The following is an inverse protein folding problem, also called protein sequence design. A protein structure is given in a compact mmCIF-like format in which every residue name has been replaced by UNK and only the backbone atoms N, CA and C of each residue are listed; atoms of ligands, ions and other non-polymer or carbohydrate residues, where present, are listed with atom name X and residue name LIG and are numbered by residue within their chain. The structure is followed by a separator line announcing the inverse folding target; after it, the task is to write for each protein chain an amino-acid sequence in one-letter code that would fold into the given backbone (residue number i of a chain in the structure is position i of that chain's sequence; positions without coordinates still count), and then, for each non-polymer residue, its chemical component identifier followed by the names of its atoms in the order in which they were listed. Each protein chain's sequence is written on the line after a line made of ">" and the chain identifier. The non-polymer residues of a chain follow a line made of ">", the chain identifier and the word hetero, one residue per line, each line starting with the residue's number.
data_IF_536892651332
#
_entry.id   IF_536892651332
#
_cell.length_a   1.000
_cell.length_b   1.000
_cell.length_c   1.000
_cell.angle_alpha   90.00
_cell.angle_beta   90.00
_cell.angle_gamma   90.00
#
_symmetry.space_group_name_H-M   'P 1'
#
loop_
_entity.id
_entity.type
_entity.pdbx_description
1 polymer ?
#
# COMPACT_ATOMS: atom_id res chain seq x y z
N UNK A 1 36.66 26.38 24.98
CA UNK A 1 36.24 26.07 23.79
C UNK A 1 36.17 24.48 24.13
N UNK A 2 35.21 24.49 24.70
CA UNK A 2 34.76 22.85 25.38
C UNK A 2 33.10 22.50 24.12
N UNK A 3 32.98 23.53 23.78
CA UNK A 3 31.52 22.96 23.26
C UNK A 3 31.32 21.78 22.11
N UNK A 4 32.22 21.71 20.94
CA UNK A 4 32.75 20.86 20.02
C UNK A 4 32.60 19.11 20.58
N UNK A 5 32.76 18.89 21.68
CA UNK A 5 32.75 17.73 22.11
C UNK A 5 30.80 17.11 22.56
N UNK A 6 30.27 18.13 22.87
CA UNK A 6 28.59 18.25 23.16
C UNK A 6 27.99 18.36 22.13
N UNK A 7 28.68 18.93 20.63
CA UNK A 7 27.87 18.56 19.39
C UNK A 7 27.99 17.15 18.54
N UNK A 8 29.10 16.95 19.09
CA UNK A 8 29.27 14.99 18.31
C UNK A 8 28.50 14.28 19.12
N UNK A 9 28.11 14.30 20.24
CA UNK A 9 27.09 13.27 21.06
C UNK A 9 25.93 13.40 20.74
N UNK A 10 25.39 14.38 20.10
CA UNK A 10 23.98 14.87 19.50
C UNK A 10 23.36 14.30 18.52
N UNK A 11 24.91 13.93 17.95
CA UNK A 11 24.49 13.00 16.22
C UNK A 11 24.93 12.10 16.26
N UNK A 12 25.18 11.06 18.13
CA UNK A 12 24.83 9.56 17.80
C UNK A 12 23.98 8.98 18.13
N UNK A 13 22.78 9.62 18.52
CA UNK A 13 21.71 9.77 18.58
C UNK A 13 20.65 9.30 17.37
N UNK A 14 21.26 9.01 16.51
CA UNK A 14 20.00 7.95 15.74
C UNK A 14 20.21 6.83 16.31
N UNK A 15 19.12 6.61 17.04
CA UNK A 15 18.37 5.46 17.42
C UNK A 15 17.51 5.13 15.91
N UNK A 16 17.84 3.89 15.64
CA UNK A 16 17.82 3.53 14.22
C UNK A 16 16.41 3.81 13.98
N UNK A 17 15.74 3.83 13.36
CA UNK A 17 14.42 4.51 12.81
C UNK A 17 13.88 2.57 12.63
N UNK A 18 12.97 2.34 13.40
CA UNK A 18 12.37 1.27 12.93
C UNK A 18 11.81 1.36 12.32
N UNK A 19 12.36 1.14 10.87
CA UNK A 19 11.13 1.06 9.61
C UNK A 19 10.80 -0.09 9.47
N UNK A 20 9.72 0.32 10.00
CA UNK A 20 8.16 -1.21 9.56
C UNK A 20 8.89 -0.82 7.89
N UNK A 21 8.69 -2.24 7.20
CA UNK A 21 8.65 -2.41 6.05
C UNK A 21 7.49 -1.32 5.23
N UNK A 22 7.69 -0.36 5.31
CA UNK A 22 6.42 0.07 4.36
C UNK A 22 5.93 -0.20 2.84
N UNK A 23 5.04 -0.47 2.79
CA UNK A 23 4.81 -0.55 1.42
C UNK A 23 5.03 1.14 0.53
N UNK A 24 5.19 0.73 -0.59
CA UNK A 24 5.82 1.96 -1.38
C UNK A 24 4.49 2.17 -2.71
N UNK A 25 4.16 3.16 -2.82
CA UNK A 25 2.90 3.45 -3.86
C UNK A 25 3.11 4.81 -4.32
N UNK A 26 3.48 5.21 -5.43
CA UNK A 26 3.02 6.25 -6.29
C UNK A 26 2.14 7.03 -5.53
N UNK A 27 2.79 8.41 -5.55
CA UNK A 27 1.71 9.69 -5.02
C UNK A 27 0.55 10.18 -5.54
N UNK A 28 0.65 10.18 -6.89
CA UNK A 28 -0.90 9.89 -7.85
C UNK A 28 -0.52 9.32 -9.10
N UNK A 29 -1.64 8.83 -9.87
CA UNK A 29 -1.86 8.48 -11.15
C UNK A 29 -2.76 8.98 -11.83
N UNK A 30 -2.41 8.93 -13.34
CA UNK A 30 -3.77 9.91 -13.72
C UNK A 30 -4.14 9.24 -15.50
N UNK A 31 -5.04 9.44 -16.22
CA UNK A 31 -5.22 8.64 -17.18
C UNK A 31 -6.54 8.99 -18.06
N UNK A 32 -6.63 9.32 -18.79
CA UNK A 32 -7.89 9.33 -19.88
C UNK A 32 -9.23 8.42 -19.43
N UNK A 33 -10.25 9.26 -19.63
CA UNK A 33 -11.40 8.35 -19.85
C UNK A 33 -11.53 7.12 -20.74
N UNK A 34 -11.94 6.02 -20.41
CA UNK A 34 -11.39 4.23 -21.27
C UNK A 34 -9.97 4.16 -21.64
N UNK A 35 -9.00 4.83 -20.64
CA UNK A 35 -7.42 3.94 -20.90
C UNK A 35 -7.49 3.29 -19.67
N UNK A 36 -6.31 2.49 -19.65
CA UNK A 36 -5.75 1.51 -18.86
C UNK A 36 -4.83 2.22 -17.91
N UNK A 37 -5.23 2.34 -16.62
CA UNK A 37 -4.56 2.67 -15.70
C UNK A 37 -4.00 1.60 -14.96
N UNK A 38 -2.07 1.94 -14.41
CA UNK A 38 -1.96 0.93 -13.34
C UNK A 38 -1.33 1.02 -12.03
N UNK A 39 -1.74 0.42 -11.38
CA UNK A 39 -0.82 1.27 -9.43
C UNK A 39 -0.07 0.18 -9.27
N UNK A 40 1.19 0.53 -9.21
CA UNK A 40 2.32 -0.13 -8.20
C UNK A 40 2.17 -0.31 -6.56
N UNK A 41 2.89 -1.57 -6.33
CA UNK A 41 3.14 -1.45 -4.67
C UNK A 41 4.21 -2.20 -4.46
N UNK A 42 4.92 -1.57 -3.64
CA UNK A 42 6.40 -2.70 -3.73
C UNK A 42 6.29 -2.53 -2.26
N UNK A 43 7.10 -3.64 -1.30
CA UNK A 43 7.30 -4.28 -0.28
C UNK A 43 6.24 -5.11 0.26
N UNK A 44 5.72 -5.62 -0.66
CA UNK A 44 4.51 -6.57 -0.52
C UNK A 44 4.74 -8.09 0.19
N UNK A 45 4.84 -8.46 0.96
CA UNK A 45 4.75 -9.86 1.66
C UNK A 45 4.19 -10.69 0.80
N UNK A 46 3.92 -11.75 1.74
CA UNK A 46 2.83 -13.13 0.59
C UNK A 46 1.81 -12.81 -0.10
N UNK A 47 0.87 -11.35 0.44
CA UNK A 47 -0.49 -11.20 -0.28
C UNK A 47 -0.46 -9.96 -0.41
N UNK A 48 -0.72 -9.20 -1.34
CA UNK A 48 -1.70 -8.14 -1.45
C UNK A 48 -3.00 -7.58 -1.73
N UNK A 49 -3.57 -7.27 -1.10
CA UNK A 49 -5.13 -6.54 -0.95
C UNK A 49 -5.33 -4.80 -1.55
N UNK A 50 -6.42 -4.95 -2.60
CA UNK A 50 -6.52 -3.49 -2.33
C UNK A 50 -7.51 -3.23 -2.28
N UNK A 51 -7.66 -1.54 -1.86
CA UNK A 51 -8.77 -1.12 -1.56
C UNK A 51 -9.04 0.66 -2.08
N UNK A 52 -10.10 0.87 -2.47
CA UNK A 52 -10.45 1.70 -3.45
C UNK A 52 -11.51 3.15 -2.39
N UNK A 53 -11.33 4.01 -1.56
CA UNK A 53 -11.59 4.80 -0.81
C UNK A 53 -11.92 6.17 -1.82
N UNK A 54 -13.44 6.67 -1.98
CA UNK A 54 -13.67 7.25 -2.42
C UNK A 54 -14.14 8.64 -0.94
N UNK A 55 -13.96 9.82 -0.94
CA UNK A 55 -14.11 10.99 -0.23
C UNK A 55 -15.33 10.79 0.82
N UNK A 56 -15.08 10.77 1.96
CA UNK A 56 -16.13 10.50 2.80
C UNK A 56 -16.89 8.80 2.47
N UNK A 57 -16.39 8.36 2.21
CA UNK A 57 -16.76 6.46 2.48
C UNK A 57 -15.73 5.98 2.77
N UNK A 58 -15.96 4.69 3.55
CA UNK A 58 -15.46 3.92 4.58
C UNK A 58 -14.52 3.24 2.80
N UNK A 59 -13.12 2.75 3.25
CA UNK A 59 -12.40 1.94 2.44
C UNK A 59 -13.29 0.87 1.52
N UNK A 60 -13.52 0.82 0.58
CA UNK A 60 -14.20 -0.52 -0.18
C UNK A 60 -13.00 -1.57 -0.62
N UNK A 61 -12.87 -2.93 -0.48
CA UNK A 61 -12.00 -3.99 -1.12
C UNK A 61 -12.30 -4.63 -2.91
N UNK A 62 -11.73 -4.04 -3.53
CA UNK A 62 -11.46 -3.97 -5.10
C UNK A 62 -10.68 -5.45 -5.15
N UNK A 63 -9.83 -6.01 -4.39
CA UNK A 63 -9.05 -6.88 -4.64
C UNK A 63 -8.14 -7.85 -3.51
N UNK A 64 -8.55 -9.02 -3.66
CA UNK A 64 -7.80 -9.35 -2.69
C UNK A 64 -6.76 -10.85 -3.05
N UNK A 65 -6.60 -11.46 -2.35
CA UNK A 65 -5.87 -12.62 -2.37
C UNK A 65 -5.14 -12.43 -3.48
N UNK A 66 -4.32 -11.42 -3.87
CA UNK A 66 -3.20 -11.18 -5.02
C UNK A 66 -4.41 -10.73 -6.22
N UNK A 67 -5.04 -11.49 -6.86
CA UNK A 67 -6.34 -11.69 -7.45
C UNK A 67 -7.48 -11.93 -7.77
N UNK A 68 -7.62 -12.04 -6.60
CA UNK A 68 -9.29 -12.43 -6.33
C UNK A 68 -9.81 -10.89 -6.17
N UNK A 69 -10.86 -10.95 -7.09
CA UNK A 69 -12.42 -9.94 -7.33
C UNK A 69 -13.57 -10.19 -6.57
N UNK A 70 -13.88 -9.44 -5.43
CA UNK A 70 -15.23 -9.61 -4.68
C UNK A 70 -16.03 -9.43 -5.58
N UNK A 71 -17.71 -9.98 -5.19
CA UNK A 71 -18.97 -10.18 -5.81
C UNK A 71 -19.22 -8.30 -6.11
N UNK A 72 -19.76 -7.95 -6.99
CA UNK A 72 -19.93 -6.27 -7.18
C UNK A 72 -19.07 -5.44 -7.37
N UNK A 73 -17.40 -5.79 -7.63
CA UNK A 73 -16.30 -4.90 -8.34
C UNK A 73 -16.15 -5.23 -9.55
N UNK A 74 -16.51 -4.26 -10.32
CA UNK A 74 -16.47 -4.40 -11.79
C UNK A 74 -14.99 -5.24 -12.01
N UNK A 75 -15.56 -6.07 -13.58
CA UNK A 75 -14.51 -6.91 -14.21
C UNK A 75 -13.50 -6.02 -14.62
N UNK A 76 -13.67 -4.30 -15.36
CA UNK A 76 -12.62 -4.20 -15.81
C UNK A 76 -11.06 -3.90 -14.59
N UNK A 77 -11.78 -3.88 -13.08
CA UNK A 77 -10.63 -4.12 -12.03
C UNK A 77 -9.47 -5.56 -11.98
N UNK A 78 -8.45 -5.36 -12.12
CA UNK A 78 -7.93 -6.58 -11.99
C UNK A 78 -6.20 -6.23 -10.82
N UNK A 79 -6.05 -7.19 -10.49
CA UNK A 79 -4.70 -7.49 -9.53
C UNK A 79 -3.92 -8.65 -9.78
N UNK A 80 -2.63 -8.45 -9.43
CA UNK A 80 -1.52 -9.44 -9.95
C UNK A 80 -0.39 -9.24 -8.51
N UNK A 81 0.42 -10.03 -8.39
CA UNK A 81 1.57 -10.09 -7.57
C UNK A 81 2.74 -10.57 -8.24
N UNK A 82 3.66 -10.01 -8.34
CA UNK A 82 4.84 -10.62 -8.56
C UNK A 82 6.54 -10.19 -7.80
N UNK A 83 7.15 -11.30 -7.01
CA UNK A 83 7.88 -11.00 -6.03
C UNK A 83 7.42 -10.10 -5.19
N UNK A 84 7.95 -9.25 -4.71
CA UNK A 84 7.46 -8.05 -3.60
C UNK A 84 6.63 -6.93 -4.10
N UNK A 85 6.12 -7.32 -5.35
CA UNK A 85 5.36 -5.76 -5.85
C UNK A 85 3.79 -6.48 -6.77
N UNK A 86 3.05 -5.79 -6.01
CA UNK A 86 1.69 -5.89 -6.34
C UNK A 86 1.24 -4.95 -7.42
N UNK A 87 0.33 -5.29 -8.03
CA UNK A 87 -0.18 -4.45 -9.23
C UNK A 87 -1.79 -4.56 -9.27
N UNK A 88 -2.17 -3.35 -9.54
CA UNK A 88 -3.62 -3.26 -9.62
C UNK A 88 -4.01 -2.66 -10.91
N UNK A 89 -4.41 -3.00 -11.74
CA UNK A 89 -4.68 -2.43 -12.91
C UNK A 89 -6.10 -2.46 -13.28
N UNK A 90 -6.69 -0.99 -13.69
CA UNK A 90 -8.40 -0.82 -13.93
C UNK A 90 -7.72 -0.24 -15.62
N UNK A 91 -8.95 -1.24 -16.35
CA UNK A 91 -8.71 -0.86 -17.98
C UNK A 91 -10.45 -0.16 -18.11
N UNK A 92 -10.46 0.58 -18.98
CA UNK A 92 -11.73 1.57 -19.19
C UNK A 92 -11.92 2.50 -18.33
N UNK A 93 -11.00 3.27 -17.75
CA UNK A 93 -10.86 4.06 -16.58
C UNK A 93 -12.15 4.95 -16.94
N UNK A 94 -13.21 5.45 -15.42
CA UNK A 94 -14.25 5.95 -15.46
C UNK A 94 -14.19 6.78 -14.23
N UNK A 95 -14.78 7.94 -14.79
CA UNK A 95 -14.99 9.39 -14.09
C UNK A 95 -15.38 8.80 -12.48
N UNK A 96 -16.17 7.51 -12.13
CA UNK A 96 -16.31 7.45 -11.09
C UNK A 96 -15.60 6.25 -10.14
N UNK A 97 -14.20 5.95 -11.19
CA UNK A 97 -13.07 6.28 -10.28
C UNK A 97 -12.10 6.53 -9.86
N UNK A 98 -12.50 7.57 -9.90
CA UNK A 98 -12.06 9.02 -9.19
C UNK A 98 -11.90 8.64 -7.42
N UNK A 99 -10.87 8.22 -7.18
CA UNK A 99 -10.57 7.51 -5.45
C UNK A 99 -9.16 7.59 -4.70
N UNK A 100 -8.73 7.77 -3.89
CA UNK A 100 -7.40 7.25 -3.13
C UNK A 100 -7.29 5.71 -2.94
N UNK A 101 -6.69 4.99 -3.56
CA UNK A 101 -6.08 3.86 -4.02
C UNK A 101 -5.07 3.07 -3.00
N UNK A 102 -5.65 2.44 -2.04
CA UNK A 102 -4.56 1.75 -0.72
C UNK A 102 -3.93 0.74 -0.73
N UNK A 103 -2.83 -0.13 -0.97
CA UNK A 103 -2.40 -1.59 -1.12
C UNK A 103 -2.34 -2.22 0.71
N UNK A 104 -2.34 -3.35 0.87
CA UNK A 104 -2.27 -3.94 2.22
C UNK A 104 -1.49 -5.35 1.77
N UNK A 105 -0.26 -5.01 2.52
CA UNK A 105 -0.08 -6.16 2.54
C UNK A 105 -0.42 -7.38 3.85
N UNK A 106 -0.34 -8.29 3.91
CA UNK A 106 0.05 -9.38 4.30
C UNK A 106 0.83 -10.88 4.05
N UNK A 107 1.93 -10.90 5.00
CA UNK A 107 2.99 -11.98 4.70
C UNK A 107 2.66 -13.21 6.22
N UNK A 108 2.28 -14.21 5.65
CA UNK A 108 1.88 -15.39 6.48
C UNK A 108 3.01 -15.94 6.79
N UNK A 109 4.27 -15.52 6.99
CA UNK A 109 5.65 -16.02 8.01
C UNK A 109 5.38 -15.39 9.09
N UNK A 110 4.90 -14.04 9.16
CA UNK A 110 4.79 -13.01 10.05
C UNK A 110 3.85 -13.78 11.35
N UNK A 111 4.42 -14.51 12.43
CA UNK A 111 3.73 -14.97 13.59
C UNK A 111 3.86 -14.17 14.69
N UNK A 112 3.46 -12.27 14.14
CA UNK A 112 3.00 -11.59 15.58
C UNK A 112 1.59 -11.69 15.80
N UNK A 113 1.95 -11.57 17.07
CA UNK A 113 0.18 -11.83 17.60
C UNK A 113 0.09 -10.82 18.75
N UNK A 114 -1.01 -10.00 18.88
CA UNK A 114 -0.86 -9.12 20.30
C UNK A 114 -2.10 -9.61 21.31
N UNK A 115 -1.56 -10.31 22.85
CA UNK A 115 -2.40 -10.28 23.65
C UNK A 115 -3.04 -9.16 24.00
N UNK A 116 -4.71 -9.18 24.64
CA UNK A 116 -5.10 -8.18 25.17
C UNK A 116 -5.01 -8.52 26.29
N UNK A 117 -4.11 -7.29 27.19
CA UNK A 117 -4.90 -7.54 28.94
C UNK A 117 -5.37 -6.63 29.16
N UNK A 118 -6.64 -7.01 30.44
CA UNK A 118 -7.00 -6.15 31.13
C UNK A 118 -6.77 -5.95 32.57
#
# INVERSE_FOLDING_TARGET
>A
MAWSPLLLTLLAHCTGIWAQSGLTQPSSVSGALGQRVTISCTGVGSYVGWYQQIPGMAPKTIIYDNSNRPSGVPDRFSGSKSGSTGTLTITGLQAEDEADYYCSAWDDSLSAHTVLQA
#
